data_IF_064833802841
#
_entry.id   IF_064833802841
#
_cell.length_a   1.000
_cell.length_b   1.000
_cell.length_c   1.000
_cell.angle_alpha   90.00
_cell.angle_beta   90.00
_cell.angle_gamma   90.00
#
_symmetry.space_group_name_H-M   'P 1'
#
loop_
_entity.id
_entity.type
_entity.pdbx_description
1 polymer ?
#
# COMPACT_ATOMS: atom_id res chain seq x y z
N UNK A 1 22.03 -16.10 17.86
CA UNK A 1 23.13 -16.07 18.60
C UNK A 1 24.21 -16.71 18.31
N UNK A 2 24.14 -16.70 16.69
CA UNK A 2 25.70 -17.80 16.59
C UNK A 2 26.57 -16.69 15.78
N UNK A 3 25.96 -15.26 15.43
CA UNK A 3 27.17 -14.52 15.04
C UNK A 3 27.91 -13.41 15.98
N UNK A 4 27.34 -14.08 16.75
CA UNK A 4 28.28 -13.22 18.15
C UNK A 4 29.61 -13.58 18.61
N UNK A 5 29.60 -15.09 18.21
CA UNK A 5 30.39 -16.21 18.34
C UNK A 5 31.46 -16.34 17.26
N UNK A 6 31.40 -15.95 16.05
CA UNK A 6 32.20 -15.64 15.06
C UNK A 6 33.19 -14.51 15.19
N UNK A 7 32.60 -13.43 15.69
CA UNK A 7 33.88 -11.97 15.50
C UNK A 7 34.46 -12.03 16.70
N UNK A 8 34.50 -13.21 18.06
CA UNK A 8 35.53 -13.17 19.09
C UNK A 8 36.27 -14.03 18.60
N UNK A 9 36.31 -14.80 17.70
CA UNK A 9 37.25 -16.28 16.95
C UNK A 9 38.39 -15.79 16.31
N UNK A 10 38.17 -14.75 15.21
CA UNK A 10 39.37 -13.49 14.33
C UNK A 10 39.60 -12.94 15.44
N UNK A 11 39.65 -12.32 15.71
CA UNK A 11 41.12 -11.56 16.85
C UNK A 11 41.70 -11.93 17.55
N UNK A 12 41.62 -13.23 18.03
CA UNK A 12 42.88 -14.29 18.64
C UNK A 12 44.07 -14.48 17.48
N UNK A 13 43.95 -14.29 16.61
CA UNK A 13 44.64 -15.20 15.81
C UNK A 13 45.55 -14.53 14.96
N UNK A 14 45.36 -12.82 15.00
CA UNK A 14 47.09 -12.39 14.61
C UNK A 14 47.81 -11.56 15.41
N UNK A 15 48.11 -12.05 16.47
CA UNK A 15 48.88 -10.68 17.16
C UNK A 15 50.41 -11.53 16.93
N UNK A 16 50.67 -11.46 15.69
CA UNK A 16 51.90 -11.65 14.98
C UNK A 16 52.56 -11.15 13.79
N UNK A 17 53.22 -10.03 14.27
CA UNK A 17 53.81 -8.77 13.11
C UNK A 17 52.99 -7.79 13.33
N UNK A 18 53.14 -6.78 13.86
CA UNK A 18 54.10 -4.97 13.57
C UNK A 18 54.76 -4.54 14.49
N UNK A 19 56.06 -4.63 14.56
CA UNK A 19 56.74 -4.02 15.43
C UNK A 19 57.02 -2.68 14.49
N UNK A 20 55.99 -1.48 15.10
CA UNK A 20 56.50 0.05 15.08
C UNK A 20 56.06 0.58 16.19
N UNK A 21 57.28 1.53 16.33
CA UNK A 21 57.21 2.38 17.79
C UNK A 21 56.16 3.28 18.20
N UNK A 22 55.25 3.56 17.14
CA UNK A 22 54.39 4.43 17.91
C UNK A 22 52.44 3.94 17.96
N UNK A 23 52.38 3.15 17.75
CA UNK A 23 51.16 2.19 18.41
C UNK A 23 50.88 1.93 19.86
N UNK A 24 51.33 1.48 20.58
CA UNK A 24 51.87 1.26 21.85
C UNK A 24 51.11 1.89 22.09
N UNK A 25 51.10 3.41 22.27
CA UNK A 25 50.38 4.46 23.42
C UNK A 25 49.09 4.64 23.17
N UNK A 26 48.47 4.10 21.87
CA UNK A 26 47.46 3.90 21.58
C UNK A 26 46.61 2.63 22.04
N UNK A 27 47.29 1.72 21.52
CA UNK A 27 46.78 0.26 22.89
C UNK A 27 46.72 0.57 23.97
N UNK A 28 47.72 0.73 25.19
CA UNK A 28 47.67 1.22 26.32
C UNK A 28 46.43 2.14 27.03
N UNK A 29 46.09 2.86 26.00
CA UNK A 29 44.60 4.10 26.47
C UNK A 29 43.53 3.08 26.29
N UNK A 30 43.17 2.25 25.27
CA UNK A 30 42.11 1.07 24.88
C UNK A 30 42.06 -0.05 26.31
N UNK A 31 43.34 -0.32 26.98
CA UNK A 31 42.80 -1.37 28.13
C UNK A 31 42.83 -0.72 29.37
N UNK A 32 43.15 0.24 29.71
CA UNK A 32 42.70 1.75 30.70
C UNK A 32 41.22 1.80 30.82
N UNK A 33 40.84 1.30 29.62
CA UNK A 33 38.80 1.73 29.39
C UNK A 33 38.14 0.19 30.45
N UNK A 34 39.11 -0.87 30.25
CA UNK A 34 38.59 -2.18 30.54
C UNK A 34 38.16 -2.50 31.95
N UNK A 35 38.46 -1.73 32.68
CA UNK A 35 38.47 -2.14 33.97
C UNK A 35 36.84 -1.13 35.20
N UNK A 36 36.13 -0.17 34.46
CA UNK A 36 35.26 0.54 34.83
C UNK A 36 33.81 -0.23 34.20
N UNK A 37 33.56 -1.29 35.46
CA UNK A 37 32.21 -1.43 35.11
C UNK A 37 30.93 -0.56 34.90
N UNK A 38 31.37 0.76 36.04
CA UNK A 38 30.69 1.79 35.32
C UNK A 38 30.21 2.19 34.03
N UNK A 39 31.64 2.11 33.31
CA UNK A 39 31.32 2.94 32.09
C UNK A 39 31.01 1.88 30.89
N UNK A 40 30.97 0.26 31.09
CA UNK A 40 30.20 -0.90 30.56
C UNK A 40 28.65 -0.08 30.89
N UNK A 41 28.44 -0.54 32.04
CA UNK A 41 26.94 -0.28 32.24
C UNK A 41 26.28 0.71 31.80
N UNK A 42 26.90 2.22 31.40
CA UNK A 42 26.41 3.18 30.92
C UNK A 42 26.04 2.89 29.55
N UNK A 43 27.36 2.72 28.49
CA UNK A 43 27.49 2.24 27.12
C UNK A 43 25.65 1.34 27.35
N UNK A 44 25.91 0.07 27.93
CA UNK A 44 25.02 -0.73 28.09
C UNK A 44 23.67 0.07 27.97
N UNK A 45 23.30 0.40 28.71
CA UNK A 45 21.80 1.44 29.15
C UNK A 45 21.91 2.68 28.06
N UNK A 46 22.57 3.52 27.34
CA UNK A 46 23.00 4.11 26.45
C UNK A 46 22.16 3.64 24.66
N UNK A 47 22.91 2.14 24.67
CA UNK A 47 22.54 1.24 23.64
C UNK A 47 21.06 0.99 23.83
N UNK A 48 20.44 0.67 24.80
CA UNK A 48 19.11 0.52 24.82
C UNK A 48 18.38 1.62 24.91
N UNK A 49 18.69 2.33 25.29
CA UNK A 49 18.04 3.84 25.08
C UNK A 49 17.78 4.20 23.91
N UNK A 50 19.18 3.86 23.01
CA UNK A 50 19.12 3.88 21.59
C UNK A 50 18.22 3.07 20.09
N UNK A 51 17.90 1.94 21.27
CA UNK A 51 17.22 0.83 20.49
C UNK A 51 15.89 1.15 20.74
N UNK A 52 15.33 1.70 21.79
CA UNK A 52 14.23 2.20 21.86
C UNK A 52 13.62 3.41 21.33
N UNK A 53 14.79 4.47 21.03
CA UNK A 53 14.08 5.72 20.31
C UNK A 53 14.02 4.72 18.84
N UNK A 54 14.98 4.14 18.30
CA UNK A 54 14.91 3.98 16.84
C UNK A 54 13.34 2.42 16.60
N UNK A 55 13.05 2.22 17.69
CA UNK A 55 11.75 1.59 17.51
C UNK A 55 10.40 2.40 17.14
N UNK A 56 10.39 3.65 17.88
CA UNK A 56 9.67 4.70 17.67
C UNK A 56 9.04 5.18 16.44
N UNK A 57 9.39 3.85 15.18
CA UNK A 57 8.76 4.26 14.16
C UNK A 57 6.92 3.71 14.53
N UNK A 58 6.35 5.39 14.11
CA UNK A 58 5.41 5.69 14.52
C UNK A 58 4.60 4.84 13.07
N UNK A 59 4.03 3.54 13.69
CA UNK A 59 3.37 2.81 12.66
C UNK A 59 1.64 3.41 13.30
N UNK A 60 0.96 3.96 12.59
CA UNK A 60 -0.55 4.36 12.74
C UNK A 60 -0.87 3.07 12.39
N UNK A 61 -1.79 2.36 12.98
CA UNK A 61 -2.18 1.22 12.90
C UNK A 61 -3.53 1.76 11.91
N UNK A 62 -3.25 1.95 10.67
CA UNK A 62 -4.97 2.34 9.61
C UNK A 62 -5.45 0.77 10.03
N UNK A 63 -7.04 1.96 10.87
CA UNK A 63 -7.71 0.58 10.78
C UNK A 63 -8.62 1.13 12.33
N UNK A 64 -8.34 2.22 12.94
CA UNK A 64 -9.28 3.17 14.09
C UNK A 64 -10.41 3.57 13.55
N UNK A 65 -12.22 3.00 13.21
CA UNK A 65 -12.92 2.96 12.71
C UNK A 65 -12.93 3.87 11.96
N UNK A 66 -12.66 3.78 10.10
CA UNK A 66 -13.61 4.54 9.37
C UNK A 66 -14.31 5.17 9.74
N UNK A 67 -14.62 6.44 9.88
CA UNK A 67 -15.84 7.44 9.96
C UNK A 67 -15.93 7.91 8.58
N UNK A 68 -17.49 7.95 8.35
CA UNK A 68 -17.70 8.54 7.06
C UNK A 68 -18.11 9.97 7.50
N UNK A 69 -18.33 11.28 6.64
CA UNK A 69 -18.24 12.56 6.33
C UNK A 69 -19.67 12.79 7.56
N UNK A 70 -19.53 13.88 7.93
CA UNK A 70 -21.07 14.56 8.71
C UNK A 70 -21.49 13.79 9.77
N UNK A 71 -20.72 13.07 10.53
CA UNK A 71 -20.89 11.62 11.38
C UNK A 71 -22.25 10.46 10.62
N UNK A 72 -21.84 10.60 9.77
CA UNK A 72 -23.15 9.23 8.71
C UNK A 72 -22.51 8.24 9.44
N UNK A 73 -24.05 7.06 9.21
CA UNK A 73 -23.95 5.76 9.81
C UNK A 73 -24.28 4.83 8.96
N UNK A 74 -24.65 5.08 7.42
CA UNK A 74 -24.80 4.34 6.17
C UNK A 74 -24.29 5.07 5.44
N UNK A 75 -24.02 4.32 4.09
CA UNK A 75 -23.94 4.32 3.08
C UNK A 75 -24.87 3.48 2.03
N UNK A 76 -25.14 4.25 0.87
CA UNK A 76 -25.71 3.74 -0.76
C UNK A 76 -24.83 3.49 -1.87
N UNK A 77 -24.99 2.50 -2.09
CA UNK A 77 -24.05 2.47 -3.38
C UNK A 77 -25.25 2.70 -4.65
N UNK A 78 -25.23 3.97 -5.46
CA UNK A 78 -26.41 3.77 -6.63
C UNK A 78 -25.92 3.22 -7.71
N UNK A 79 -26.77 2.39 -8.72
CA UNK A 79 -26.16 1.82 -10.04
C UNK A 79 -24.77 3.00 -10.85
N UNK A 80 -24.18 2.37 -10.69
CA UNK A 80 -22.67 2.78 -11.49
C UNK A 80 -22.73 2.66 -13.14
N UNK A 81 -22.74 4.34 -13.86
CA UNK A 81 -22.59 4.06 -14.71
C UNK A 81 -21.57 3.86 -15.51
N UNK A 82 -21.90 3.51 -16.72
CA UNK A 82 -20.52 2.59 -17.55
C UNK A 82 -21.11 3.32 -18.76
N UNK A 83 -19.91 4.42 -19.32
CA UNK A 83 -19.38 4.75 -20.57
C UNK A 83 -18.38 4.18 -20.89
N UNK A 84 -17.27 3.47 -20.64
CA UNK A 84 -16.93 2.12 -21.22
C UNK A 84 -16.80 1.48 -22.16
N UNK A 85 -16.62 1.17 -23.10
CA UNK A 85 -16.84 -0.06 -24.13
C UNK A 85 -17.02 -1.36 -23.63
N UNK A 86 -17.02 -1.38 -22.67
CA UNK A 86 -17.08 -3.41 -21.92
C UNK A 86 -18.08 -2.89 -20.82
N UNK A 87 -18.74 -3.75 -21.45
CA UNK A 87 -19.82 -3.64 -20.33
C UNK A 87 -20.30 -4.69 -19.31
N UNK A 88 -20.66 -4.63 -18.07
CA UNK A 88 -20.52 -5.59 -16.95
C UNK A 88 -19.37 -5.42 -16.12
N UNK A 89 -18.79 -3.94 -15.97
CA UNK A 89 -17.80 -3.24 -15.18
C UNK A 89 -18.38 -2.76 -14.03
N UNK A 90 -19.85 -2.19 -14.26
CA UNK A 90 -20.87 -1.85 -13.61
C UNK A 90 -21.12 -2.44 -12.57
N UNK A 91 -21.29 -3.96 -12.86
CA UNK A 91 -22.04 -4.86 -12.11
C UNK A 91 -20.62 -5.05 -10.92
N UNK A 92 -19.53 -5.79 -11.94
CA UNK A 92 -18.28 -6.31 -10.92
C UNK A 92 -17.68 -5.10 -9.64
N UNK A 93 -17.70 -4.01 -10.37
CA UNK A 93 -17.61 -3.08 -9.26
C UNK A 93 -18.70 -2.58 -8.69
N UNK A 94 -19.85 -2.74 -8.27
CA UNK A 94 -20.47 -2.78 -7.71
C UNK A 94 -20.39 -3.86 -6.34
N UNK A 95 -20.05 -4.94 -7.16
CA UNK A 95 -20.19 -6.16 -5.97
C UNK A 95 -19.28 -6.23 -4.95
N UNK A 96 -17.67 -5.58 -5.97
CA UNK A 96 -16.65 -5.16 -4.79
C UNK A 96 -16.38 -4.40 -3.93
N UNK A 97 -17.21 -3.21 -4.47
CA UNK A 97 -17.30 -2.11 -3.86
C UNK A 97 -18.64 -2.46 -2.23
N UNK A 98 -19.84 -2.83 -2.86
CA UNK A 98 -20.73 -3.30 -1.95
C UNK A 98 -20.00 -4.63 -0.98
N UNK A 99 -19.23 -5.41 -1.07
CA UNK A 99 -18.11 -6.30 -0.47
C UNK A 99 -16.95 -5.76 0.66
N UNK A 100 -16.19 -4.98 0.13
CA UNK A 100 -15.81 -3.81 0.91
C UNK A 100 -16.41 -2.86 2.22
N UNK A 101 -17.31 -2.46 1.45
CA UNK A 101 -18.18 -1.36 2.47
C UNK A 101 -18.73 -2.38 3.44
N UNK A 102 -19.59 -3.82 3.26
CA UNK A 102 -20.16 -4.64 4.57
C UNK A 102 -19.13 -5.41 5.22
N UNK A 103 -18.33 -5.30 5.19
CA UNK A 103 -17.00 -6.01 6.28
C UNK A 103 -16.82 -5.10 6.98
N UNK A 104 -16.73 -3.33 6.69
CA UNK A 104 -16.90 -2.66 7.61
C UNK A 104 -17.84 -2.55 8.57
N UNK A 105 -17.47 -2.72 10.09
CA UNK A 105 -18.73 -2.86 11.24
C UNK A 105 -19.10 -1.53 11.34
N UNK A 106 -18.47 -0.45 11.48
CA UNK A 106 -19.24 0.94 11.65
C UNK A 106 -20.08 1.39 10.42
N UNK A 107 -20.28 1.33 9.45
CA UNK A 107 -21.12 1.16 8.08
C UNK A 107 -22.13 0.93 8.05
N UNK A 108 -22.89 0.94 7.58
CA UNK A 108 -23.87 0.58 7.15
C UNK A 108 -24.48 0.68 5.74
N UNK A 109 -24.70 -0.61 5.22
CA UNK A 109 -24.91 -0.48 3.48
C UNK A 109 -26.34 -0.62 3.20
N UNK A 110 -27.22 0.26 2.82
CA UNK A 110 -28.79 0.81 2.65
C UNK A 110 -29.24 1.03 1.89
N UNK A 111 -30.71 0.58 1.42
CA UNK A 111 -31.08 1.49 -0.08
C UNK A 111 -31.02 2.55 -0.01
N UNK A 112 -31.06 3.19 -1.16
CA UNK A 112 -30.82 4.81 -1.49
C UNK A 112 -31.91 6.25 -0.55
N UNK A 113 -33.11 5.30 -0.63
CA UNK A 113 -34.09 5.90 0.27
C UNK A 113 -33.95 6.02 1.95
N UNK A 114 -33.27 5.27 2.32
CA UNK A 114 -32.55 5.17 4.04
C UNK A 114 -31.28 5.61 4.57
N UNK A 115 -30.29 5.26 3.54
CA UNK A 115 -28.93 5.77 3.50
C UNK A 115 -28.86 7.11 3.81
N UNK A 116 -27.96 7.48 4.50
CA UNK A 116 -27.45 9.18 5.13
C UNK A 116 -26.80 9.35 4.21
N UNK A 117 -25.64 8.58 3.64
CA UNK A 117 -25.22 9.35 1.99
C UNK A 117 -25.05 8.24 1.15
N UNK A 118 -25.41 9.15 -0.25
CA UNK A 118 -25.19 8.25 -1.40
C UNK A 118 -24.33 8.32 -2.12
N UNK A 119 -23.68 7.05 -2.54
CA UNK A 119 -21.93 7.29 -3.84
C UNK A 119 -22.69 6.94 -4.47
N UNK A 120 -22.49 8.07 -5.89
CA UNK A 120 -22.39 7.58 -7.58
C UNK A 120 -21.30 7.75 -8.06
N UNK A 121 -21.25 7.08 -9.25
CA UNK A 121 -19.56 6.19 -9.50
C UNK A 121 -19.75 6.33 -11.33
N UNK A 122 -19.07 6.62 -11.72
CA UNK A 122 -19.02 6.58 -13.32
C UNK A 122 -17.40 6.26 -13.87
N UNK A 123 -17.61 5.47 -14.51
CA UNK A 123 -16.82 4.65 -15.37
C UNK A 123 -16.82 5.32 -16.78
N UNK A 124 -15.55 5.99 -16.85
CA UNK A 124 -15.36 6.77 -18.31
C UNK A 124 -14.74 6.55 -19.20
N UNK A 125 -13.56 5.67 -19.02
CA UNK A 125 -12.65 5.08 -19.98
C UNK A 125 -11.92 4.22 -19.80
N UNK A 126 -11.96 3.02 -20.43
CA UNK A 126 -11.32 2.42 -20.08
C UNK A 126 -10.02 1.54 -21.55
N UNK A 127 -8.71 1.47 -21.42
CA UNK A 127 -7.68 1.44 -22.12
C UNK A 127 -7.20 -0.12 -22.17
N UNK A 128 -7.07 -1.05 -22.68
CA UNK A 128 -6.80 -2.14 -22.73
C UNK A 128 -5.80 -2.80 -23.71
N UNK A 129 -4.38 -3.50 -23.14
CA UNK A 129 -3.49 -3.46 -24.53
C UNK A 129 -3.85 -4.08 -25.07
N UNK A 130 -3.38 -3.66 -26.38
CA UNK A 130 -3.43 -4.10 -27.52
C UNK A 130 -2.59 -5.09 -28.14
N UNK A 131 -3.00 -6.71 -28.06
CA UNK A 131 -2.31 -8.10 -28.76
C UNK A 131 -1.98 -7.74 -29.83
N UNK A 132 -1.69 -6.78 -30.35
CA UNK A 132 -1.08 -6.73 -32.00
C UNK A 132 0.29 -7.37 -31.70
N UNK A 133 1.00 -8.30 -32.31
CA UNK A 133 1.69 -9.18 -32.74
C UNK A 133 2.37 -7.93 -33.87
N UNK A 134 3.49 -6.72 -33.64
CA UNK A 134 4.56 -6.13 -34.39
C UNK A 134 5.73 -6.93 -34.35
N UNK A 135 5.96 -7.54 -35.05
CA UNK A 135 7.78 -8.17 -34.75
C UNK A 135 8.61 -7.01 -35.05
N UNK A 136 8.65 -5.51 -35.06
CA UNK A 136 9.42 -4.76 -34.54
C UNK A 136 9.36 -3.85 -33.79
N UNK A 137 8.11 -3.46 -33.50
CA UNK A 137 8.14 -2.75 -32.01
C UNK A 137 8.75 -3.23 -30.28
N UNK A 138 9.60 -2.53 -30.23
CA UNK A 138 9.89 -2.48 -28.30
C UNK A 138 8.91 -2.21 -27.87
N UNK A 139 8.28 -3.33 -26.99
CA UNK A 139 7.04 -2.94 -25.81
C UNK A 139 7.35 -1.66 -25.02
N UNK A 140 6.96 -0.68 -25.50
CA UNK A 140 6.79 0.55 -24.34
C UNK A 140 5.56 0.09 -23.62
N UNK A 141 5.60 -0.62 -22.40
CA UNK A 141 4.87 -1.27 -21.52
C UNK A 141 3.81 -1.20 -21.53
N UNK A 142 2.35 -2.71 -22.21
CA UNK A 142 1.29 -1.94 -22.71
C UNK A 142 0.53 -2.04 -21.35
N UNK A 143 0.05 -0.94 -20.94
CA UNK A 143 -0.81 -0.71 -19.76
C UNK A 143 -2.43 -0.91 -19.33
N UNK A 144 -2.63 -1.81 -18.90
CA UNK A 144 -4.42 -1.53 -18.79
C UNK A 144 -4.64 -0.44 -17.88
N UNK A 145 -5.62 0.45 -18.38
CA UNK A 145 -5.96 2.10 -17.94
C UNK A 145 -7.71 1.62 -17.57
N UNK A 146 -7.88 1.83 -16.57
CA UNK A 146 -9.11 2.49 -15.92
C UNK A 146 -9.50 3.78 -15.75
N UNK A 147 -10.25 4.35 -15.71
CA UNK A 147 -10.64 6.18 -15.01
C UNK A 147 -12.17 6.29 -15.02
N UNK A 148 -12.37 6.98 -14.31
CA UNK A 148 -13.55 7.41 -13.83
C UNK A 148 -13.84 8.06 -12.67
N UNK A 149 -14.89 8.99 -12.38
CA UNK A 149 -15.50 9.69 -11.16
C UNK A 149 -16.09 9.16 -10.48
N UNK A 150 -16.26 10.04 -9.26
CA UNK A 150 -17.53 9.43 -8.02
C UNK A 150 -17.64 10.57 -7.42
N UNK A 151 -18.78 10.83 -6.37
CA UNK A 151 -19.58 11.64 -5.86
C UNK A 151 -20.09 10.84 -4.42
N UNK A 152 -20.10 11.36 -3.78
CA UNK A 152 -20.40 11.33 -2.11
C UNK A 152 -21.84 12.56 -2.03
N UNK A 153 -23.12 12.42 -1.97
CA UNK A 153 -23.97 13.05 -1.60
C UNK A 153 -25.10 12.93 -0.30
N UNK A 154 -25.13 13.98 0.65
CA UNK A 154 -25.78 13.83 1.93
C UNK A 154 -27.41 13.58 1.29
N UNK A 155 -27.89 12.75 1.81
CA UNK A 155 -29.40 12.12 1.00
C UNK A 155 -30.41 13.31 1.95
N UNK A 156 -29.94 13.64 3.11
CA UNK A 156 -30.67 15.06 3.66
C UNK A 156 -30.56 16.24 3.63
N UNK A 157 -29.42 16.46 2.83
CA UNK A 157 -29.35 18.15 2.31
C UNK A 157 -29.18 18.35 0.79
N UNK A 158 -29.17 17.00 -0.18
CA UNK A 158 -28.65 17.20 -1.32
C UNK A 158 -27.42 17.83 -1.91
N UNK A 159 -26.51 17.69 -1.16
CA UNK A 159 -25.75 18.40 -1.37
C UNK A 159 -24.32 17.32 -0.83
N UNK A 160 -23.43 17.30 -2.24
CA UNK A 160 -21.79 16.97 -2.37
C UNK A 160 -21.41 17.16 -1.24
N UNK A 161 -20.69 15.74 -0.64
CA UNK A 161 -20.02 15.53 0.74
C UNK A 161 -18.36 15.44 0.25
N UNK A 162 -18.17 15.00 -0.71
CA UNK A 162 -17.32 14.92 -1.52
C UNK A 162 -17.22 14.55 -3.16
N UNK A 163 -16.02 14.85 -3.40
CA UNK A 163 -15.92 14.72 -5.42
C UNK A 163 -14.53 14.32 -5.62
N UNK A 164 -14.34 13.35 -6.60
CA UNK A 164 -13.03 13.00 -6.82
C UNK A 164 -13.24 13.06 -8.55
N UNK A 165 -13.02 14.10 -9.23
CA UNK A 165 -13.21 13.89 -10.84
C UNK A 165 -11.97 13.21 -11.51
N UNK A 166 -11.08 12.81 -10.83
CA UNK A 166 -10.49 11.89 -11.86
C UNK A 166 -9.80 10.44 -11.02
N UNK A 167 -10.22 9.43 -10.87
CA UNK A 167 -9.84 7.83 -10.10
C UNK A 167 -9.19 7.54 -11.52
N UNK A 168 -7.86 7.41 -11.29
CA UNK A 168 -7.05 6.03 -12.17
C UNK A 168 -6.20 4.99 -12.01
N UNK A 169 -6.56 4.21 -12.52
CA UNK A 169 -5.95 2.84 -11.85
C UNK A 169 -4.87 2.21 -13.59
N UNK A 170 -3.66 1.75 -12.90
CA UNK A 170 -2.99 1.27 -14.05
C UNK A 170 -2.27 0.04 -13.44
N UNK A 171 -2.02 -1.22 -14.38
CA UNK A 171 -1.86 -2.16 -14.20
C UNK A 171 -0.97 -2.40 -15.25
N UNK A 172 0.29 -2.84 -15.21
CA UNK A 172 1.42 -2.85 -16.00
C UNK A 172 1.67 -4.26 -16.40
N UNK A 173 1.27 -4.80 -17.62
CA UNK A 173 1.25 -6.37 -18.16
C UNK A 173 2.64 -6.83 -17.99
N UNK A 174 2.69 -7.55 -17.01
CA UNK A 174 3.44 -8.94 -16.28
C UNK A 174 4.66 -9.39 -17.76
N UNK A 175 5.68 -8.90 -17.93
CA UNK A 175 6.55 -9.85 -18.66
C UNK A 175 6.97 -11.00 -18.45
N UNK A 176 6.01 -12.11 -18.51
CA UNK A 176 6.22 -13.46 -18.28
C UNK A 176 5.22 -14.71 -18.77
N UNK A 177 5.66 -14.93 -19.72
CA UNK A 177 5.32 -16.61 -20.41
C UNK A 177 4.61 -16.20 -21.59
N UNK A 178 4.82 -15.71 -22.42
CA UNK A 178 4.36 -16.02 -24.20
C UNK A 178 3.86 -17.83 -24.09
N UNK A 179 2.19 -17.53 -23.95
CA UNK A 179 1.71 -19.02 -23.81
C UNK A 179 0.80 -18.59 -24.85
N UNK A 180 0.30 -18.91 -26.00
CA UNK A 180 0.19 -18.34 -27.23
C UNK A 180 -1.78 -18.70 -27.10
N UNK A 181 -1.85 -19.34 -25.99
CA UNK A 181 -3.69 -19.60 -25.44
C UNK A 181 -4.21 -18.25 -24.02
N UNK A 182 -3.28 -17.51 -23.81
CA UNK A 182 -3.20 -16.93 -22.19
C UNK A 182 -3.99 -15.68 -22.46
N UNK A 183 -4.45 -15.06 -23.89
CA UNK A 183 -4.73 -13.46 -23.74
C UNK A 183 -5.86 -13.22 -23.40
N UNK A 184 -6.91 -14.19 -23.59
CA UNK A 184 -8.69 -14.41 -22.67
C UNK A 184 -8.33 -13.73 -21.13
N UNK A 185 -7.60 -15.00 -21.27
CA UNK A 185 -7.65 -15.26 -19.99
C UNK A 185 -6.50 -14.32 -18.75
N UNK A 186 -5.65 -13.92 -19.16
CA UNK A 186 -4.98 -12.35 -18.93
C UNK A 186 -5.77 -10.98 -19.33
N UNK A 187 -6.24 -10.78 -20.51
CA UNK A 187 -7.13 -10.10 -20.24
C UNK A 187 -8.18 -9.66 -19.43
N UNK A 188 -9.16 -11.21 -19.23
CA UNK A 188 -10.19 -11.24 -18.00
C UNK A 188 -9.66 -11.32 -16.50
N UNK A 189 -8.20 -11.42 -16.53
CA UNK A 189 -7.51 -11.07 -14.89
C UNK A 189 -6.92 -9.58 -15.20
N UNK A 190 -6.54 -9.13 -15.90
CA UNK A 190 -6.39 -7.68 -15.83
C UNK A 190 -7.15 -6.60 -15.57
N UNK A 191 -8.36 -6.98 -15.97
CA UNK A 191 -9.90 -6.27 -15.39
C UNK A 191 -10.45 -6.56 -14.39
N UNK A 192 -10.39 -7.78 -13.80
CA UNK A 192 -10.58 -8.11 -12.44
C UNK A 192 -9.98 -7.34 -11.33
N UNK A 193 -8.61 -7.31 -11.71
CA UNK A 193 -7.54 -6.57 -11.22
C UNK A 193 -7.64 -4.97 -10.86
N UNK A 194 -7.95 -4.75 -12.24
CA UNK A 194 -8.67 -3.16 -12.27
C UNK A 194 -9.52 -2.89 -11.64
N UNK A 195 -10.36 -3.61 -11.33
CA UNK A 195 -11.95 -3.13 -10.55
C UNK A 195 -11.47 -3.19 -9.11
N UNK A 196 -10.88 -4.46 -8.42
CA UNK A 196 -10.45 -4.95 -7.33
C UNK A 196 -9.81 -2.91 -7.08
N UNK A 197 -8.60 -2.66 -7.57
CA UNK A 197 -7.76 -1.82 -7.28
C UNK A 197 -8.58 -0.66 -7.22
N UNK A 198 -9.84 -0.31 -8.29
CA UNK A 198 -10.54 0.99 -8.65
C UNK A 198 -11.34 1.19 -7.17
N UNK A 199 -12.12 -0.04 -6.88
CA UNK A 199 -12.81 -0.36 -5.53
C UNK A 199 -12.44 -0.06 -4.57
N UNK A 200 -11.04 -0.59 -3.93
CA UNK A 200 -10.24 -0.19 -3.21
C UNK A 200 -9.47 1.57 -3.06
N UNK A 201 -9.33 1.44 -4.01
CA UNK A 201 -9.04 3.30 -3.74
C UNK A 201 -10.39 4.39 -3.76
N UNK A 202 -11.43 3.81 -4.03
CA UNK A 202 -12.39 4.47 -3.65
C UNK A 202 -13.17 4.33 -2.30
N UNK A 203 -12.92 2.94 -1.95
CA UNK A 203 -13.35 2.70 -0.54
C UNK A 203 -12.14 3.28 0.35
N UNK A 204 -11.15 3.36 0.11
CA UNK A 204 -9.63 4.07 1.25
C UNK A 204 -10.14 6.21 1.14
N UNK A 205 -10.54 6.15 -0.21
CA UNK A 205 -10.38 8.09 -0.36
C UNK A 205 -11.78 8.19 0.07
N UNK A 206 -13.67 7.05 0.87
CA UNK A 206 -13.91 7.44 1.01
C UNK A 206 -14.15 8.08 2.71
N UNK A 207 -13.12 6.81 3.38
CA UNK A 207 -12.73 7.10 4.87
C UNK A 207 -11.29 8.07 5.07
N UNK A 208 -10.53 8.08 4.46
CA UNK A 208 -9.30 9.08 4.53
C UNK A 208 -9.44 10.57 4.08
N UNK A 209 -10.58 11.02 3.19
CA UNK A 209 -10.27 12.33 3.71
C UNK A 209 -11.48 13.16 4.11
N UNK A 210 -11.73 12.88 5.12
CA UNK A 210 -12.74 13.24 6.42
C UNK A 210 -11.84 13.66 7.40
#
# INVERSE_FOLDING_TARGET
>A
MQIFLYFSKTLSSQSRFLQVGNLKIYLNRYSAFKENKIVLIFNYILAIAFCILVSSCGYVIEGSNPVLPNDAKSISVLPIQNSTFKAGLETDLSEQLKGLLQTNSSVKLLPAGQADLKLSVILLYLELPSSGLSKYQISTGTQAVLKGEAFLEDSRTGNTVWEENMIQVKIAESEGNQVENASSLMLSGNIRELINRFAQILYDRIFTNF
#
